data_IF_785701713853
#
_entry.id   IF_785701713853
#
_cell.length_a   1.000
_cell.length_b   1.000
_cell.length_c   1.000
_cell.angle_alpha   90.00
_cell.angle_beta   90.00
_cell.angle_gamma   90.00
#
_symmetry.space_group_name_H-M   'P 1'
#
loop_
_entity.id
_entity.type
_entity.pdbx_description
1 polymer ?
#
# COMPACT_ATOMS: atom_id res chain seq x y z
N UNK A 1 48.61 -1.14 11.01
CA UNK A 1 46.61 -2.02 10.26
C UNK A 1 46.22 -1.18 11.35
N UNK A 2 45.39 -0.63 10.88
CA UNK A 2 43.88 0.44 11.72
C UNK A 2 42.84 -0.21 11.26
N UNK A 3 42.24 -1.32 11.87
CA UNK A 3 40.85 -1.69 11.46
C UNK A 3 39.74 -0.59 11.71
N UNK A 4 39.36 0.33 11.20
CA UNK A 4 38.38 1.40 11.08
C UNK A 4 36.98 0.15 11.45
N UNK A 5 36.41 -0.47 12.08
CA UNK A 5 35.15 -0.67 12.33
C UNK A 5 33.70 0.41 11.99
N UNK A 6 33.64 0.63 10.83
CA UNK A 6 32.48 1.15 10.26
C UNK A 6 31.30 0.83 11.29
N UNK A 7 30.39 1.69 12.39
CA UNK A 7 29.27 1.39 13.35
C UNK A 7 28.17 2.16 12.11
N UNK A 8 27.65 1.36 11.74
CA UNK A 8 26.73 2.00 10.95
C UNK A 8 25.69 2.33 11.38
N UNK A 9 25.68 3.86 11.01
CA UNK A 9 24.65 4.80 12.06
C UNK A 9 23.24 4.06 10.46
N UNK A 10 21.93 3.69 11.37
CA UNK A 10 21.27 3.27 10.68
C UNK A 10 20.43 4.54 11.54
N UNK A 11 20.46 5.91 9.97
CA UNK A 11 19.66 6.42 10.33
C UNK A 11 18.27 6.93 9.74
N UNK A 12 17.39 6.75 10.87
CA UNK A 12 16.30 6.75 11.28
C UNK A 12 15.60 7.92 10.22
N UNK A 13 15.01 7.67 8.87
CA UNK A 13 14.27 8.38 7.99
C UNK A 13 12.71 8.82 8.77
N UNK A 14 12.30 9.35 9.01
CA UNK A 14 11.36 10.28 9.35
C UNK A 14 10.10 9.74 8.44
N UNK A 15 9.53 8.62 8.47
CA UNK A 15 7.87 9.01 7.82
C UNK A 15 6.52 9.19 8.66
N UNK A 16 6.01 10.48 7.67
CA UNK A 16 5.29 11.34 8.23
C UNK A 16 3.53 10.15 8.46
N UNK A 17 3.19 10.56 9.03
CA UNK A 17 2.15 9.31 9.53
C UNK A 17 1.05 9.43 8.08
N UNK A 18 0.94 10.55 7.71
CA UNK A 18 -0.04 10.16 6.32
C UNK A 18 0.79 9.39 5.15
N UNK A 19 2.08 9.65 4.53
CA UNK A 19 2.45 8.90 4.17
C UNK A 19 2.59 6.73 4.68
N UNK A 20 2.92 6.85 6.29
CA UNK A 20 2.80 5.77 6.75
C UNK A 20 1.11 5.27 6.38
N UNK A 21 0.25 6.06 6.68
CA UNK A 21 -1.23 5.43 6.60
C UNK A 21 -1.70 5.03 4.80
N UNK A 22 -0.95 6.09 3.97
CA UNK A 22 -1.05 5.81 2.44
C UNK A 22 -0.36 4.56 2.20
N UNK A 23 1.09 4.30 2.84
CA UNK A 23 1.45 3.15 2.30
C UNK A 23 0.70 1.91 2.97
N UNK A 24 -0.21 1.65 3.75
CA UNK A 24 -0.82 0.68 4.28
C UNK A 24 -1.95 0.50 3.05
N UNK A 25 -2.88 1.48 2.69
CA UNK A 25 -3.43 1.22 1.71
C UNK A 25 -3.68 0.69 0.06
N UNK A 26 -1.45 1.38 0.20
CA UNK A 26 -1.32 0.38 -1.49
C UNK A 26 -0.55 -1.20 -0.69
N UNK A 27 -0.10 -1.23 0.41
CA UNK A 27 0.08 -2.71 -0.04
C UNK A 27 -1.34 -3.52 0.45
N UNK A 28 -2.10 -3.02 0.87
CA UNK A 28 -3.57 -3.90 0.79
C UNK A 28 -4.29 -4.00 -0.04
N UNK A 29 -3.74 -3.36 -0.83
CA UNK A 29 -4.71 -2.93 -2.56
C UNK A 29 -3.97 -3.88 -3.51
N UNK A 30 -2.97 -3.89 -3.53
CA UNK A 30 -1.73 -5.22 -3.92
C UNK A 30 -2.01 -6.48 -3.88
N UNK A 31 -2.18 -6.55 -2.39
CA UNK A 31 -2.46 -8.03 -1.85
C UNK A 31 -3.69 -8.04 -2.31
N UNK A 32 -4.80 -7.50 -2.85
CA UNK A 32 -6.02 -7.94 -3.20
C UNK A 32 -5.82 -8.00 -4.66
N UNK A 33 -5.39 -7.14 -5.52
CA UNK A 33 -5.12 -6.91 -6.04
C UNK A 33 -4.35 -8.39 -6.65
N UNK A 34 -3.54 -8.85 -6.31
CA UNK A 34 -2.56 -10.13 -6.85
C UNK A 34 -3.59 -11.49 -6.75
N UNK A 35 -4.39 -11.26 -4.89
CA UNK A 35 -5.19 -12.47 -5.16
C UNK A 35 -6.21 -12.87 -6.27
N UNK A 36 -6.86 -11.31 -6.43
CA UNK A 36 -8.28 -11.56 -7.37
C UNK A 36 -7.64 -11.11 -8.81
N UNK A 37 -7.05 -11.13 -9.38
CA UNK A 37 -6.54 -10.83 -10.73
C UNK A 37 -5.38 -11.70 -11.34
N UNK A 38 -4.68 -11.96 -10.51
CA UNK A 38 -3.50 -12.65 -11.24
C UNK A 38 -3.86 -14.35 -10.29
N UNK A 39 -4.08 -14.38 -9.01
CA UNK A 39 -4.12 -16.44 -8.69
C UNK A 39 -4.97 -16.44 -8.68
N UNK A 40 -6.44 -15.71 -8.43
CA UNK A 40 -8.07 -16.33 -8.91
C UNK A 40 -8.32 -17.08 -7.77
N UNK A 41 -7.37 -16.61 -6.13
CA UNK A 41 -7.04 -16.87 -4.77
C UNK A 41 -8.58 -16.27 -4.10
N UNK A 42 -9.91 -16.79 -4.38
CA UNK A 42 -10.51 -16.24 -3.58
C UNK A 42 -10.85 -16.35 -2.09
N UNK A 43 -10.23 -16.89 -1.51
CA UNK A 43 -10.38 -17.86 -0.17
C UNK A 43 -9.20 -16.59 0.82
N UNK A 44 -8.17 -15.94 -0.03
CA UNK A 44 -7.01 -15.09 0.22
C UNK A 44 -7.93 -13.31 0.12
N UNK A 45 -8.57 -13.43 -1.36
CA UNK A 45 -9.34 -12.26 -1.31
C UNK A 45 -10.02 -11.96 -0.04
N UNK A 46 -10.75 -13.00 0.25
CA UNK A 46 -12.42 -12.60 1.30
C UNK A 46 -11.40 -12.45 2.38
N UNK A 47 -10.16 -13.06 3.40
CA UNK A 47 -9.06 -12.55 4.37
C UNK A 47 -8.87 -11.24 4.01
N UNK A 48 -8.18 -10.90 2.81
CA UNK A 48 -7.85 -9.28 2.95
C UNK A 48 -8.47 -8.27 3.32
N UNK A 49 -10.08 -8.32 2.76
CA UNK A 49 -11.45 -7.79 2.68
C UNK A 49 -11.96 -7.98 4.09
N UNK A 50 -11.98 -8.95 4.87
CA UNK A 50 -11.90 -8.96 6.54
C UNK A 50 -10.78 -8.36 7.63
N UNK A 51 -9.27 -8.13 7.05
CA UNK A 51 -8.67 -7.05 7.28
C UNK A 51 -8.77 -5.56 6.73
N UNK A 52 -9.42 -5.11 6.11
CA UNK A 52 -9.47 -3.88 5.65
C UNK A 52 -11.11 -3.60 6.60
N UNK A 53 -11.97 -4.38 6.83
CA UNK A 53 -12.76 -4.23 7.68
C UNK A 53 -12.27 -3.83 9.22
N UNK A 54 -11.48 -5.23 9.91
CA UNK A 54 -11.65 -4.94 10.98
C UNK A 54 -10.43 -4.14 11.19
N UNK A 55 -9.40 -2.88 10.08
CA UNK A 55 -8.71 -1.80 10.32
C UNK A 55 -8.90 -0.50 10.20
N UNK A 56 -10.55 -0.88 9.56
CA UNK A 56 -11.60 0.32 9.77
C UNK A 56 -10.81 1.04 8.77
N UNK A 57 -10.19 0.35 7.49
CA UNK A 57 -9.87 0.90 5.93
C UNK A 57 -11.28 1.81 5.40
N UNK A 58 -11.03 2.50 4.77
CA UNK A 58 -11.76 3.04 3.43
C UNK A 58 -12.08 1.86 2.44
N UNK A 59 -13.10 1.89 2.12
CA UNK A 59 -13.28 0.86 1.18
C UNK A 59 -13.46 1.23 0.12
N UNK A 60 -13.72 2.50 -0.01
CA UNK A 60 -13.92 3.19 -1.30
C UNK A 60 -12.78 3.52 -2.19
N UNK A 61 -11.87 4.05 -0.94
CA UNK A 61 -10.03 4.24 -1.46
C UNK A 61 -9.55 3.43 -1.87
N UNK A 62 -9.69 1.74 -1.26
CA UNK A 62 -8.97 0.83 -1.71
C UNK A 62 -9.90 0.56 -3.77
N UNK A 63 -11.34 0.53 -3.38
CA UNK A 63 -11.59 0.31 -4.46
C UNK A 63 -11.27 1.39 -5.71
N UNK A 64 -11.27 2.89 -5.26
CA UNK A 64 -10.56 3.76 -6.28
C UNK A 64 -8.84 3.12 -6.72
N UNK A 65 -8.26 2.68 -5.95
CA UNK A 65 -7.32 2.23 -5.95
C UNK A 65 -6.88 0.75 -6.85
N UNK A 66 -7.98 -0.23 -6.94
CA UNK A 66 -8.36 -1.17 -7.38
C UNK A 66 -8.42 -1.35 -8.91
N UNK A 67 -8.97 -0.30 -9.45
CA UNK A 67 -9.64 -0.19 -10.79
C UNK A 67 -9.69 1.15 -11.06
N UNK A 68 -9.00 2.20 -10.64
CA UNK A 68 -8.67 3.85 -11.28
C UNK A 68 -7.08 3.85 -11.22
N UNK A 69 -5.86 2.69 -10.53
CA UNK A 69 -4.58 2.53 -10.39
C UNK A 69 -4.61 1.85 -12.41
N UNK A 70 -3.64 2.45 -13.30
CA UNK A 70 -3.02 1.39 -14.62
C UNK A 70 -3.04 0.15 -13.87
N UNK A 71 -1.15 0.52 -12.94
CA UNK A 71 -0.31 -0.83 -12.59
C UNK A 71 -0.36 -0.55 -11.37
N UNK A 72 -0.58 -1.39 -10.71
CA UNK A 72 -0.55 -2.09 -8.65
C UNK A 72 1.16 -1.81 -8.55
N UNK A 73 1.67 -1.95 -9.09
CA UNK A 73 3.65 -2.59 -8.61
C UNK A 73 4.37 -1.24 -8.69
N UNK A 74 3.64 -0.69 -9.96
CA UNK A 74 4.32 1.55 -10.15
C UNK A 74 3.26 2.32 -9.06
N UNK A 75 4.58 2.27 -8.08
CA UNK A 75 3.76 3.50 -6.88
C UNK A 75 4.25 4.87 -7.33
N UNK A 76 4.10 5.49 -8.83
CA UNK A 76 3.53 6.73 -9.41
C UNK A 76 1.91 6.23 -9.40
N UNK A 77 2.09 5.74 -10.37
CA UNK A 77 0.68 5.26 -10.52
C UNK A 77 -0.21 5.30 -9.16
N UNK A 78 0.03 4.59 -8.84
CA UNK A 78 -0.69 4.39 -6.95
C UNK A 78 -0.64 5.69 -6.19
N UNK A 79 0.03 6.44 -6.46
CA UNK A 79 0.45 7.71 -5.60
C UNK A 79 -0.59 8.69 -6.71
N UNK A 80 -0.72 8.75 -7.94
CA UNK A 80 -1.64 9.65 -8.43
C UNK A 80 -3.27 9.41 -8.56
N UNK A 81 -3.52 7.79 -8.41
CA UNK A 81 -4.63 7.48 -8.47
C UNK A 81 -5.09 7.77 -7.27
N UNK A 82 -4.39 7.91 -5.74
CA UNK A 82 -4.53 8.41 -4.33
C UNK A 82 -4.82 9.65 -4.35
N UNK A 83 -3.84 10.38 -5.10
CA UNK A 83 -4.04 11.85 -4.53
C UNK A 83 -5.25 12.24 -5.77
N UNK A 84 -6.02 12.14 -6.97
CA UNK A 84 -7.13 12.09 -7.45
C UNK A 84 -8.25 11.68 -6.79
N UNK A 85 -8.14 10.81 -6.00
CA UNK A 85 -9.41 10.58 -4.98
C UNK A 85 -10.03 11.15 -3.94
N UNK A 86 -8.09 11.76 -3.25
CA UNK A 86 -8.48 12.49 -2.05
C UNK A 86 -8.61 14.14 -2.16
N UNK A 87 -8.56 14.04 -3.34
CA UNK A 87 -8.57 15.45 -3.61
C UNK A 87 -10.03 16.19 -4.51
N UNK A 88 -11.28 15.34 -4.40
CA UNK A 88 -12.46 14.82 -4.50
C UNK A 88 -13.30 14.36 -3.67
N UNK A 89 -12.64 14.56 -2.57
CA UNK A 89 -13.58 13.89 -0.94
C UNK A 89 -13.20 14.69 -0.23
#
# INVERSE_FOLDING_TARGET
MALLQSVGRKILTYVSPSAKKQSAYFKITRDISEAQFYLGNRFQEIYLWQEVADRDMDVSRIENLLYGCSFHDDEVAMTEADESFMSKN
#
